data_IF_590885158220
#
_entry.id   IF_590885158220
#
_cell.length_a   1.000
_cell.length_b   1.000
_cell.length_c   1.000
_cell.angle_alpha   90.00
_cell.angle_beta   90.00
_cell.angle_gamma   90.00
#
_symmetry.space_group_name_H-M   'P 1'
#
loop_
_entity.id
_entity.type
_entity.pdbx_description
1 polymer ?
#
# COMPACT_ATOMS: atom_id res chain seq x y z
N UNK A 1 -15.95 0.15 0.63
CA UNK A 1 -16.55 0.33 0.22
C UNK A 1 -16.13 1.00 -0.88
N UNK A 2 -15.03 2.03 -1.16
CA UNK A 2 -14.63 2.73 -2.60
C UNK A 2 -13.20 1.59 -3.04
N UNK A 3 -12.37 1.02 -1.95
CA UNK A 3 -11.35 0.59 -2.10
C UNK A 3 -11.46 -0.72 -2.93
N UNK A 4 -12.53 -1.44 -2.36
CA UNK A 4 -12.77 -3.13 -2.33
C UNK A 4 -13.82 -3.17 -3.42
N UNK A 5 -14.32 -2.78 -4.15
CA UNK A 5 -14.78 -2.83 -5.27
C UNK A 5 -14.13 -2.52 -6.91
N UNK A 6 -13.08 -1.40 -6.67
CA UNK A 6 -11.93 -1.25 -7.84
C UNK A 6 -11.03 -2.44 -7.63
N UNK A 7 -10.67 -2.74 -6.37
CA UNK A 7 -9.90 -3.78 -6.39
C UNK A 7 -9.66 -5.41 -7.15
N UNK A 8 -11.76 -5.86 -6.43
CA UNK A 8 -11.98 -6.99 -7.09
C UNK A 8 -12.16 -6.61 -8.95
N UNK A 9 -12.51 -5.64 -9.58
CA UNK A 9 -13.18 -5.48 -10.43
C UNK A 9 -11.40 -5.44 -11.76
N UNK A 10 -10.71 -5.07 -11.06
CA UNK A 10 -9.00 -4.79 -11.21
C UNK A 10 -8.15 -6.40 -11.74
N UNK A 11 -8.93 -6.91 -10.72
CA UNK A 11 -8.06 -8.47 -10.83
C UNK A 11 -8.91 -9.06 -11.62
N UNK A 12 -10.03 -8.97 -11.70
CA UNK A 12 -11.22 -9.32 -12.75
C UNK A 12 -10.76 -9.13 -14.28
N UNK A 13 -10.26 -8.13 -14.24
CA UNK A 13 -9.58 -7.73 -16.07
C UNK A 13 -8.20 -8.41 -15.69
N UNK A 14 -7.45 -8.81 -15.24
CA UNK A 14 -6.11 -9.32 -15.08
C UNK A 14 -5.19 -8.80 -14.81
N UNK A 15 -5.75 -7.78 -14.09
CA UNK A 15 -4.44 -7.02 -13.66
C UNK A 15 -3.85 -6.91 -11.95
N UNK A 16 -2.16 -7.25 -11.65
CA UNK A 16 -2.16 -7.45 -10.98
C UNK A 16 -2.31 -6.47 -9.85
N UNK A 17 -2.97 -6.35 -8.25
CA UNK A 17 -3.33 -5.35 -7.97
C UNK A 17 -2.84 -5.43 -6.29
N UNK A 18 -1.79 -4.71 -6.22
CA UNK A 18 -1.69 -4.20 -4.32
C UNK A 18 -2.30 -2.97 -4.10
N UNK A 19 -2.75 -3.57 -2.72
CA UNK A 19 -4.04 -2.51 -2.12
C UNK A 19 -3.01 -1.92 -1.06
N UNK A 20 -3.16 -0.73 -0.93
CA UNK A 20 -2.46 0.08 0.17
C UNK A 20 -3.18 0.40 1.83
N UNK A 21 -2.84 0.03 2.55
CA UNK A 21 -3.74 -0.15 3.94
C UNK A 21 -3.42 1.02 4.62
N UNK A 22 -2.39 1.46 4.95
CA UNK A 22 -2.35 2.62 5.68
C UNK A 22 -2.75 3.87 5.28
N UNK A 23 -3.28 3.92 3.67
CA UNK A 23 -3.71 5.18 3.09
C UNK A 23 -4.92 4.93 2.59
N UNK A 24 -5.96 3.53 3.42
CA UNK A 24 -6.85 3.41 3.75
C UNK A 24 -7.83 3.24 4.75
N UNK A 25 -9.28 3.84 4.76
CA UNK A 25 -9.75 3.49 6.09
C UNK A 25 -11.12 2.84 6.24
N UNK A 26 -11.39 2.55 6.94
CA UNK A 26 -12.57 2.00 7.15
C UNK A 26 -13.15 2.12 8.53
N UNK A 27 -15.09 2.20 8.59
CA UNK A 27 -15.61 2.72 10.12
C UNK A 27 -15.70 2.16 10.64
N UNK A 28 -15.10 0.87 11.05
CA UNK A 28 -15.25 0.68 12.10
C UNK A 28 -13.66 -1.12 11.28
N UNK A 29 -13.13 -1.29 12.92
CA UNK A 29 -12.04 -2.91 13.07
C UNK A 29 -12.94 -3.95 12.36
N UNK A 30 -14.06 -4.22 12.56
CA UNK A 30 -14.72 -5.57 12.08
C UNK A 30 -14.90 -4.94 10.11
N UNK A 31 -15.42 -4.06 9.98
CA UNK A 31 -15.31 -3.26 8.71
C UNK A 31 -14.02 -3.67 7.60
N UNK A 32 -13.13 -2.99 8.31
CA UNK A 32 -11.60 -3.24 8.04
C UNK A 32 -10.90 -4.59 8.13
N UNK A 33 -11.15 -5.58 8.51
CA UNK A 33 -10.30 -7.05 8.52
C UNK A 33 -11.28 -7.98 7.95
N UNK A 34 -12.68 -7.38 7.77
CA UNK A 34 -13.56 -8.08 6.67
C UNK A 34 -12.96 -7.71 4.88
N UNK A 35 -12.80 -6.71 4.90
CA UNK A 35 -12.77 -6.13 3.67
C UNK A 35 -11.00 -6.30 3.28
N UNK A 36 -10.36 -6.32 4.30
CA UNK A 36 -8.95 -6.77 3.92
C UNK A 36 -8.84 -8.41 3.74
N UNK A 37 -9.56 -9.17 4.31
CA UNK A 37 -9.63 -10.73 3.81
C UNK A 37 -10.26 -10.59 2.42
N UNK A 38 -11.33 -10.39 2.15
CA UNK A 38 -12.25 -10.27 0.93
C UNK A 38 -11.09 -9.89 0.28
N UNK A 39 -10.52 -8.84 -0.42
CA UNK A 39 -8.97 -8.83 -1.29
C UNK A 39 -8.32 -9.71 -1.45
N UNK A 40 -7.70 -9.72 -0.35
CA UNK A 40 -6.89 -10.53 -0.08
C UNK A 40 -6.96 -12.17 -1.10
N UNK A 41 -7.97 -12.85 -0.60
CA UNK A 41 -8.76 -14.23 -1.01
C UNK A 41 -9.23 -14.18 -2.78
N UNK A 42 -9.13 -12.58 -2.91
CA UNK A 42 -9.76 -12.25 -4.40
C UNK A 42 -7.94 -12.28 -5.38
N UNK A 43 -6.77 -12.55 -4.49
CA UNK A 43 -5.50 -12.33 -5.12
C UNK A 43 -4.92 -11.26 -5.37
N UNK A 44 -5.68 -9.80 -4.32
CA UNK A 44 -4.79 -8.63 -4.30
C UNK A 44 -3.88 -8.54 -3.06
N UNK A 45 -2.31 -8.02 -3.10
CA UNK A 45 -1.28 -8.12 -2.33
C UNK A 45 -1.65 -7.04 -1.41
N UNK A 46 -1.80 -7.02 0.07
CA UNK A 46 -1.71 -6.06 0.65
C UNK A 46 -0.61 -5.63 1.69
N UNK A 47 -0.23 -4.42 1.40
CA UNK A 47 0.55 -3.61 1.29
C UNK A 47 0.76 -2.53 1.97
N UNK A 48 1.52 -1.77 2.43
CA UNK A 48 1.79 -0.61 2.62
C UNK A 48 2.49 0.79 1.99
N UNK A 49 2.41 1.64 2.21
CA UNK A 49 2.77 2.71 1.66
C UNK A 49 4.54 2.68 1.20
N UNK A 50 5.18 2.56 2.67
CA UNK A 50 6.48 2.47 2.80
C UNK A 50 7.55 1.37 1.52
N UNK A 51 6.28 -0.33 1.47
CA UNK A 51 6.62 -1.20 0.89
C UNK A 51 6.54 -0.76 -0.25
N UNK A 52 5.34 -0.12 -0.68
CA UNK A 52 5.64 0.07 -2.30
C UNK A 52 6.39 0.72 -2.80
N UNK A 53 7.30 2.00 -1.26
CA UNK A 53 8.02 3.01 -2.27
C UNK A 53 9.36 2.04 -2.17
N UNK A 54 9.51 1.04 -1.72
CA UNK A 54 10.64 0.24 -1.40
C UNK A 54 10.68 -0.83 -2.73
N UNK A 55 9.44 -1.29 -3.06
CA UNK A 55 9.89 -1.91 -4.58
C UNK A 55 9.71 -1.09 -5.36
N UNK A 56 9.41 0.25 -5.60
CA UNK A 56 9.89 0.86 -6.94
C UNK A 56 11.05 1.37 -6.98
N UNK A 57 11.47 1.58 -5.76
CA UNK A 57 13.00 2.08 -5.32
C UNK A 57 14.23 0.83 -5.84
N UNK A 58 14.31 -0.47 -5.40
CA UNK A 58 14.75 -1.42 -5.94
C UNK A 58 16.54 -1.21 -5.58
N UNK A 59 17.67 -0.12 -5.64
CA UNK A 59 18.48 0.28 -6.00
C UNK A 59 18.76 2.25 -5.09
N UNK A 60 19.04 2.21 -4.14
CA UNK A 60 18.69 3.19 -3.13
C UNK A 60 20.77 4.15 -3.44
N UNK A 61 21.37 3.79 -3.76
CA UNK A 61 22.70 4.06 -4.18
C UNK A 61 22.56 5.20 -5.34
N UNK A 62 21.49 4.64 -6.25
CA UNK A 62 20.86 5.83 -7.44
C UNK A 62 20.38 7.44 -6.57
N UNK A 63 20.25 8.20 -7.90
CA UNK A 63 20.10 9.50 -7.51
C UNK A 63 18.43 9.61 -7.17
N UNK A 64 17.68 8.95 -7.91
CA UNK A 64 16.06 8.52 -7.57
C UNK A 64 15.90 7.25 -6.37
N UNK A 65 16.79 7.13 -5.65
CA UNK A 65 16.79 5.74 -4.80
C UNK A 65 17.01 6.82 -3.68
N UNK A 66 17.89 7.77 -3.64
CA UNK A 66 18.74 8.91 -2.92
C UNK A 66 17.15 9.92 -2.42
N UNK A 67 16.23 10.32 -3.42
CA UNK A 67 15.22 11.07 -3.56
C UNK A 67 13.88 10.53 -3.04
N UNK A 68 13.83 9.32 -3.34
CA UNK A 68 12.64 8.08 -2.70
C UNK A 68 13.17 8.22 -1.01
N UNK A 69 14.16 8.05 -0.50
CA UNK A 69 14.82 8.28 0.89
C UNK A 69 13.76 9.58 1.73
N UNK A 70 13.99 10.55 1.04
CA UNK A 70 14.11 12.32 1.56
C UNK A 70 12.34 11.94 1.91
N UNK A 71 11.74 11.02 0.74
CA UNK A 71 10.00 10.97 0.58
C UNK A 71 9.68 10.29 1.43
N UNK A 72 10.51 8.97 2.00
CA UNK A 72 10.03 8.25 2.99
C UNK A 72 9.65 9.09 4.59
N UNK A 73 11.29 9.33 4.30
CA UNK A 73 11.05 10.36 6.27
C UNK A 73 10.49 11.18 6.12
N UNK A 74 9.83 12.33 5.56
CA UNK A 74 9.33 13.46 5.19
C UNK A 74 8.14 12.93 5.56
N UNK A 75 7.19 11.89 4.71
CA UNK A 75 6.05 11.99 4.69
C UNK A 75 5.44 10.63 4.71
N UNK A 76 6.11 9.57 5.03
CA UNK A 76 5.40 8.09 5.63
C UNK A 76 6.12 7.53 6.64
N UNK A 77 7.09 7.52 7.24
CA UNK A 77 7.48 6.95 7.89
C UNK A 77 7.66 8.24 9.09
N UNK A 78 7.20 7.95 10.69
CA UNK A 78 7.46 8.66 11.75
C UNK A 78 8.63 9.58 11.99
N UNK A 79 8.34 10.34 12.66
CA UNK A 79 9.60 11.26 13.17
C UNK A 79 10.22 10.33 14.07
N UNK A 80 11.46 10.35 13.85
CA UNK A 80 12.48 9.58 14.85
C UNK A 80 12.57 11.00 16.05
N UNK A 81 12.07 10.48 17.11
CA UNK A 81 12.32 11.23 17.99
C UNK A 81 12.96 10.42 18.89
N UNK A 82 14.60 10.64 19.33
CA UNK A 82 15.54 10.23 19.91
C UNK A 82 15.28 10.60 21.33
#
# INVERSE_FOLDING_TARGET
MCLVYPVLSAIAAGYQVQAVMDASGSPSKLAEDVSWRRMENAGAILTATDLVIAELGQDWSTSVGSQLIQVLFQHVLPSISA
#
